data_IF_720034778394
#
_entry.id   IF_720034778394
#
_cell.length_a   1.000
_cell.length_b   1.000
_cell.length_c   1.000
_cell.angle_alpha   90.00
_cell.angle_beta   90.00
_cell.angle_gamma   90.00
#
_symmetry.space_group_name_H-M   'P 1'
#
loop_
_entity.id
_entity.type
_entity.pdbx_description
1 polymer ?
#
# COMPACT_ATOMS: atom_id res chain seq x y z
N UNK A 1 7.95 -16.62 78.52
CA UNK A 1 7.86 -16.64 77.57
C UNK A 1 6.48 -17.06 76.52
N UNK A 2 5.12 -16.79 77.40
CA UNK A 2 4.53 -16.34 76.56
C UNK A 2 3.77 -15.46 76.78
N UNK A 3 4.26 -14.39 77.39
CA UNK A 3 4.05 -13.04 77.13
C UNK A 3 5.07 -12.26 75.64
N UNK A 4 5.91 -13.24 75.06
CA UNK A 4 6.61 -12.47 74.13
C UNK A 4 5.51 -13.01 72.99
N UNK A 5 5.53 -14.08 73.15
CA UNK A 5 4.22 -14.61 72.29
C UNK A 5 3.19 -13.87 71.93
N UNK A 6 2.63 -13.91 72.79
CA UNK A 6 1.00 -13.11 73.14
C UNK A 6 1.76 -11.63 72.16
N UNK A 7 2.69 -11.01 72.61
CA UNK A 7 3.10 -9.07 72.03
C UNK A 7 3.15 -9.46 70.70
N UNK A 8 4.48 -10.36 69.80
CA UNK A 8 4.23 -10.59 68.95
C UNK A 8 3.04 -11.67 68.07
N UNK A 9 2.68 -12.17 68.52
CA UNK A 9 1.12 -12.44 67.62
C UNK A 9 0.28 -11.81 67.14
N UNK A 10 0.42 -10.65 68.14
CA UNK A 10 -1.03 -9.74 68.13
C UNK A 10 -0.53 -8.71 67.05
N UNK A 11 0.95 -8.36 67.56
CA UNK A 11 1.40 -7.22 66.44
C UNK A 11 1.79 -7.88 64.88
N UNK A 12 1.88 -9.06 65.03
CA UNK A 12 1.52 -9.72 63.36
C UNK A 12 0.45 -9.57 62.80
N UNK A 13 -0.18 -9.71 63.53
CA UNK A 13 -2.19 -9.61 63.40
C UNK A 13 -2.24 -8.25 62.72
N UNK A 14 -1.96 -6.94 63.73
CA UNK A 14 -2.60 -5.58 63.82
C UNK A 14 -1.45 -4.86 62.64
N UNK A 15 -0.37 -5.82 62.16
CA UNK A 15 0.08 -5.35 60.87
C UNK A 15 -0.55 -5.22 59.77
N UNK A 16 -0.59 -3.38 59.08
CA UNK A 16 -1.04 -3.54 57.87
C UNK A 16 -0.76 -3.69 56.66
N UNK A 17 0.45 -3.45 56.54
CA UNK A 17 1.25 -3.34 55.09
C UNK A 17 2.74 -3.99 55.33
N UNK A 18 3.15 -4.47 54.18
CA UNK A 18 4.55 -5.43 54.53
C UNK A 18 5.89 -4.56 55.31
N UNK A 19 5.71 -3.24 55.24
CA UNK A 19 7.16 -2.64 55.99
C UNK A 19 6.82 -2.71 57.94
N UNK A 20 5.56 -2.29 58.19
CA UNK A 20 5.00 -2.57 59.61
C UNK A 20 4.91 -3.97 60.08
N UNK A 21 5.06 -5.04 58.83
CA UNK A 21 5.06 -6.60 59.30
C UNK A 21 6.58 -6.49 59.05
N UNK A 22 7.83 -6.02 58.24
CA UNK A 22 9.02 -6.48 58.43
C UNK A 22 10.05 -5.44 59.99
N UNK A 23 8.92 -4.78 60.13
CA UNK A 23 9.34 -3.66 61.56
C UNK A 23 9.46 -4.79 62.50
N UNK A 24 8.18 -5.78 62.63
CA UNK A 24 7.93 -6.50 63.96
C UNK A 24 8.31 -7.87 63.64
N UNK A 25 9.18 -8.18 62.29
CA UNK A 25 9.75 -9.20 62.26
C UNK A 25 11.74 -9.02 62.95
N UNK A 26 11.91 -7.91 62.11
CA UNK A 26 13.06 -7.78 63.13
C UNK A 26 13.27 -7.19 64.20
N UNK A 27 12.13 -6.72 65.36
CA UNK A 27 12.18 -6.69 66.53
C UNK A 27 11.63 -7.69 67.24
N UNK A 28 11.42 -8.95 66.82
CA UNK A 28 11.19 -10.50 67.01
C UNK A 28 12.83 -11.08 66.75
N UNK A 29 12.76 -11.27 65.57
CA UNK A 29 13.79 -12.11 65.18
C UNK A 29 15.00 -11.73 64.83
N UNK A 30 15.10 -10.08 64.41
CA UNK A 30 16.55 -9.67 63.80
C UNK A 30 17.73 -9.88 64.69
N UNK A 31 18.64 -9.31 64.30
CA UNK A 31 19.88 -9.26 65.17
C UNK A 31 19.79 -9.13 67.10
N UNK A 32 19.10 -8.19 67.06
CA UNK A 32 19.07 -7.43 68.44
C UNK A 32 17.60 -7.76 68.98
N UNK A 33 17.04 -8.52 68.09
CA UNK A 33 15.10 -9.05 68.47
C UNK A 33 15.20 -9.82 69.62
N UNK A 34 14.30 -9.72 70.37
CA UNK A 34 13.99 -9.72 71.91
C UNK A 34 14.19 -11.42 71.45
N UNK A 35 13.62 -12.60 70.90
CA UNK A 35 13.43 -13.94 70.76
C UNK A 35 14.83 -14.55 70.27
N UNK A 36 15.52 -13.57 70.02
CA UNK A 36 16.82 -13.92 69.09
C UNK A 36 18.40 -13.51 70.51
N UNK A 37 17.42 -12.90 71.04
CA UNK A 37 18.30 -12.43 72.71
C UNK A 37 18.18 -13.55 73.21
N UNK A 38 17.10 -13.98 73.50
CA UNK A 38 16.73 -14.97 74.58
C UNK A 38 17.41 -16.58 74.12
N UNK A 39 17.35 -16.49 72.84
CA UNK A 39 18.08 -17.53 72.30
C UNK A 39 19.25 -17.49 72.28
N UNK A 40 20.33 -16.55 72.75
CA UNK A 40 21.84 -16.18 72.92
C UNK A 40 22.24 -16.75 74.35
N UNK A 41 21.11 -16.58 75.26
CA UNK A 41 21.13 -16.52 76.59
C UNK A 41 21.13 -18.06 76.86
N UNK A 42 20.67 -18.34 76.13
CA UNK A 42 20.55 -20.24 76.04
C UNK A 42 21.97 -20.13 76.01
N UNK A 43 22.65 -20.01 75.82
CA UNK A 43 24.28 -20.42 75.72
C UNK A 43 25.16 -20.40 76.96
N UNK A 44 24.08 -19.43 78.06
CA UNK A 44 24.72 -19.31 79.12
C UNK A 44 24.40 -20.34 79.87
N UNK A 45 23.45 -20.89 79.83
CA UNK A 45 22.41 -21.11 80.52
C UNK A 45 23.07 -23.05 81.67
N UNK A 46 22.84 -24.06 82.35
CA UNK A 46 23.04 -24.93 82.68
C UNK A 46 22.59 -25.81 81.75
N UNK A 47 23.24 -26.92 81.09
CA UNK A 47 22.77 -28.15 80.45
C UNK A 47 21.06 -28.54 80.53
N UNK A 48 20.85 -28.56 81.93
CA UNK A 48 19.58 -28.79 82.85
C UNK A 48 18.38 -27.77 82.16
N UNK A 49 18.55 -26.83 82.15
CA UNK A 49 18.02 -25.46 81.78
C UNK A 49 17.57 -25.30 80.46
N UNK A 50 18.76 -25.44 79.33
CA UNK A 50 18.51 -25.28 78.54
C UNK A 50 17.98 -26.66 78.02
N UNK A 51 17.71 -27.95 78.09
CA UNK A 51 16.73 -28.63 78.00
C UNK A 51 15.53 -28.88 77.94
N UNK A 52 15.01 -27.82 78.80
CA UNK A 52 13.68 -27.34 78.93
C UNK A 52 13.46 -26.14 78.47
N UNK A 53 14.41 -25.21 78.31
CA UNK A 53 14.21 -23.23 77.43
C UNK A 53 14.30 -23.52 75.96
N UNK A 54 15.50 -24.80 75.63
CA UNK A 54 15.85 -24.79 73.98
C UNK A 54 14.45 -24.94 73.27
N UNK A 55 13.91 -25.95 73.10
CA UNK A 55 12.48 -26.70 73.03
C UNK A 55 10.85 -25.39 72.47
N UNK A 56 10.74 -25.07 73.94
CA UNK A 56 10.26 -23.74 73.82
C UNK A 56 10.60 -22.68 73.29
N UNK A 57 11.99 -22.14 72.86
CA UNK A 57 12.22 -20.89 72.26
C UNK A 57 12.25 -21.08 70.85
N UNK A 58 12.40 -22.67 70.39
CA UNK A 58 12.79 -22.75 68.87
C UNK A 58 11.12 -23.14 68.56
N UNK A 59 9.93 -23.25 69.38
CA UNK A 59 8.72 -23.79 69.12
C UNK A 59 8.36 -22.27 68.95
N UNK A 60 8.46 -21.27 69.87
CA UNK A 60 8.39 -19.97 69.61
C UNK A 60 8.71 -19.17 68.57
N UNK A 61 9.67 -19.55 68.05
CA UNK A 61 10.44 -19.06 67.07
C UNK A 61 9.97 -18.92 65.49
N UNK A 62 9.61 -20.86 65.62
CA UNK A 62 9.06 -21.44 64.11
C UNK A 62 7.41 -20.44 64.69
N UNK A 63 6.71 -20.46 65.76
CA UNK A 63 5.23 -20.27 65.28
C UNK A 63 5.30 -18.59 65.02
N UNK A 64 6.12 -18.11 65.45
CA UNK A 64 6.45 -16.12 65.06
C UNK A 64 6.64 -16.72 63.61
N UNK A 65 7.87 -17.22 63.08
CA UNK A 65 7.87 -17.20 61.86
C UNK A 65 6.73 -18.15 60.66
N UNK A 66 5.91 -18.76 61.34
CA UNK A 66 4.77 -19.18 60.39
C UNK A 66 3.62 -18.05 60.66
N UNK A 67 3.42 -17.40 61.38
CA UNK A 67 2.32 -16.31 61.52
C UNK A 67 3.20 -15.49 60.54
N UNK A 68 3.85 -14.60 60.60
CA UNK A 68 4.73 -14.09 59.56
C UNK A 68 4.52 -14.07 58.22
N UNK A 69 5.16 -15.55 57.94
CA UNK A 69 4.93 -16.06 56.43
C UNK A 69 3.34 -16.03 55.92
N UNK A 70 2.27 -16.14 56.76
CA UNK A 70 0.68 -16.40 56.77
C UNK A 70 0.18 -15.13 56.18
N UNK A 71 0.96 -13.88 57.54
CA UNK A 71 0.80 -12.37 56.82
C UNK A 71 1.12 -11.73 56.04
N UNK A 72 2.16 -12.21 55.74
CA UNK A 72 2.97 -12.00 54.52
C UNK A 72 1.91 -12.56 52.91
N UNK A 73 1.58 -13.65 53.02
CA UNK A 73 1.01 -13.79 51.94
C UNK A 73 -0.59 -13.18 51.72
N UNK A 74 -1.47 -12.76 53.07
CA UNK A 74 -2.29 -11.94 52.92
C UNK A 74 -2.54 -11.38 52.64
N UNK A 75 -1.39 -10.08 53.34
CA UNK A 75 -1.06 -8.95 52.19
C UNK A 75 -0.96 -8.55 50.91
N UNK A 76 -0.17 -9.80 50.73
CA UNK A 76 0.38 -9.75 49.04
C UNK A 76 -1.04 -10.15 48.35
N UNK A 77 -1.89 -10.91 48.72
CA UNK A 77 -3.00 -11.50 48.28
C UNK A 77 -4.22 -10.13 48.30
N UNK A 78 -4.82 -9.43 49.59
CA UNK A 78 -5.06 -8.34 49.66
C UNK A 78 -4.70 -7.17 48.71
N UNK A 79 -3.72 -6.72 48.28
CA UNK A 79 -3.06 -5.98 47.14
C UNK A 79 -3.16 -6.43 45.99
N UNK A 80 -2.76 -7.60 45.68
CA UNK A 80 -3.45 -8.07 44.32
C UNK A 80 -4.53 -8.22 44.03
N UNK A 81 -5.50 -8.36 45.16
CA UNK A 81 -7.09 -8.80 44.91
C UNK A 81 -7.61 -6.94 44.74
N UNK A 82 -7.08 -5.72 45.34
CA UNK A 82 -7.47 -4.86 45.31
C UNK A 82 -6.90 -4.16 43.45
N UNK A 83 -6.07 -4.53 43.12
CA UNK A 83 -5.25 -4.04 41.97
C UNK A 83 -6.19 -5.06 41.04
N UNK A 84 -6.79 -6.14 41.00
CA UNK A 84 -8.03 -6.76 40.13
C UNK A 84 -9.12 -6.21 39.96
N UNK A 85 -9.22 -5.54 41.10
CA UNK A 85 -10.35 -4.52 41.39
C UNK A 85 -10.55 -3.27 40.32
N UNK A 86 -9.85 -2.58 40.71
CA UNK A 86 -9.45 -1.75 39.79
C UNK A 86 -8.76 -1.23 38.43
N UNK A 87 -8.21 -2.16 38.10
CA UNK A 87 -6.92 -2.37 36.88
C UNK A 87 -8.02 -3.69 36.36
N UNK A 88 -9.56 -3.42 35.73
CA UNK A 88 -10.30 -4.26 35.04
C UNK A 88 -10.34 -3.91 33.75
N UNK A 89 -10.22 -4.42 32.68
CA UNK A 89 -9.46 -4.35 31.24
C UNK A 89 -11.07 -5.53 30.41
N UNK A 90 -11.96 -4.36 29.80
CA UNK A 90 -12.69 -5.07 28.74
C UNK A 90 -12.28 -5.35 27.50
N UNK A 91 -12.47 -6.73 27.82
CA UNK A 91 -11.65 -7.83 26.50
C UNK A 91 -13.37 -8.20 25.88
N UNK A 92 -13.97 -7.96 26.11
CA UNK A 92 -15.04 -7.99 24.80
C UNK A 92 -14.44 -6.75 23.42
N UNK A 93 -13.76 -5.57 23.70
CA UNK A 93 -13.33 -4.48 22.61
C UNK A 93 -12.39 -5.32 21.93
N UNK A 94 -12.58 -4.99 20.12
CA UNK A 94 -11.80 -6.27 19.19
C UNK A 94 -10.64 -4.84 19.64
N UNK A 95 -9.50 -5.83 19.01
CA UNK A 95 -8.75 -5.67 19.47
C UNK A 95 -7.91 -4.60 18.14
N UNK A 96 -6.80 -4.03 18.94
CA UNK A 96 -6.44 -2.60 17.50
C UNK A 96 -6.51 -3.08 16.33
N UNK A 97 -7.31 -2.43 14.94
CA UNK A 97 -7.00 -3.01 14.08
C UNK A 97 -5.96 -2.87 13.28
N UNK A 98 -5.30 -4.39 12.93
CA UNK A 98 -3.73 -4.54 12.28
C UNK A 98 -4.22 -3.37 11.08
N UNK A 99 -3.45 -2.52 10.89
CA UNK A 99 -3.85 -1.93 9.42
C UNK A 99 -2.97 -3.26 8.10
N UNK A 100 -3.96 -3.32 7.83
CA UNK A 100 -3.90 -4.41 6.76
C UNK A 100 -3.50 -3.13 5.50
N UNK A 101 -2.32 -3.77 4.04
CA UNK A 101 -1.99 -3.27 3.05
C UNK A 101 -3.22 -2.59 2.72
N UNK A 102 -2.69 -1.91 1.61
CA UNK A 102 -3.57 -1.35 0.56
C UNK A 102 -3.06 -1.04 -0.70
N UNK A 103 -4.38 -1.40 -1.64
CA UNK A 103 -4.02 -1.51 -2.90
C UNK A 103 -3.93 0.08 -3.54
N UNK A 104 -2.48 0.49 -4.64
CA UNK A 104 -2.06 1.85 -4.84
C UNK A 104 -3.07 2.49 -5.99
N UNK A 105 -3.40 3.58 -5.97
CA UNK A 105 -4.27 3.95 -6.87
C UNK A 105 -3.91 3.81 -8.31
N UNK A 106 -2.87 3.60 -8.71
CA UNK A 106 -2.47 3.58 -9.64
C UNK A 106 -2.75 1.57 -10.32
N UNK A 107 -2.58 0.79 -9.65
CA UNK A 107 -2.79 -0.29 -9.28
C UNK A 107 -4.48 -0.68 -9.70
N UNK A 108 -5.01 -0.04 -8.68
CA UNK A 108 -7.13 -0.28 -8.83
C UNK A 108 -6.96 0.48 -10.17
N UNK A 109 -6.66 1.63 -10.71
CA UNK A 109 -6.82 2.39 -12.23
C UNK A 109 -6.38 1.21 -13.20
N UNK A 110 -5.58 0.60 -13.52
CA UNK A 110 -5.01 -0.23 -14.19
C UNK A 110 -5.77 -1.82 -14.15
N UNK A 111 -5.96 -1.69 -12.80
CA UNK A 111 -7.19 -3.27 -13.24
C UNK A 111 -8.58 -2.62 -13.73
N UNK A 112 -8.79 -1.75 -13.31
CA UNK A 112 -10.12 -1.22 -13.83
C UNK A 112 -9.96 -1.03 -15.29
N UNK A 113 -9.23 -0.29 -16.16
CA UNK A 113 -8.78 -0.53 -17.38
C UNK A 113 -9.18 -1.81 -17.96
N UNK A 114 -7.82 -2.63 -17.52
CA UNK A 114 -7.62 -3.88 -18.14
C UNK A 114 -9.44 -4.71 -17.55
N UNK A 115 -9.95 -4.28 -17.22
CA UNK A 115 -11.50 -5.34 -17.12
C UNK A 115 -12.23 -4.32 -18.21
N UNK A 116 -12.29 -3.20 -18.14
CA UNK A 116 -13.21 -2.41 -18.79
C UNK A 116 -12.60 -2.75 -20.74
N UNK A 117 -11.86 -2.77 -21.01
CA UNK A 117 -11.41 -3.51 -22.13
C UNK A 117 -11.31 -4.80 -22.83
N UNK A 118 -11.18 -5.91 -21.49
CA UNK A 118 -11.73 -7.23 -21.84
C UNK A 118 -12.89 -7.53 -22.07
N UNK A 119 -13.81 -6.29 -21.45
CA UNK A 119 -15.37 -6.97 -21.38
C UNK A 119 -15.82 -6.47 -23.18
N UNK A 120 -14.72 -5.08 -23.62
CA UNK A 120 -14.67 -5.08 -25.20
C UNK A 120 -13.91 -5.98 -26.18
N UNK A 121 -13.62 -7.20 -25.66
CA UNK A 121 -12.78 -8.32 -26.48
C UNK A 121 -11.32 -7.81 -26.71
N UNK A 122 -10.98 -7.18 -26.07
CA UNK A 122 -9.12 -6.67 -25.76
C UNK A 122 -8.62 -7.79 -24.90
N UNK A 123 -7.41 -8.05 -25.58
CA UNK A 123 -6.01 -8.78 -24.66
C UNK A 123 -5.06 -7.63 -23.77
N UNK A 124 -4.32 -8.32 -22.89
CA UNK A 124 -3.58 -7.28 -22.69
C UNK A 124 -2.08 -8.47 -22.74
N UNK A 125 -1.35 -6.89 -23.83
CA UNK A 125 0.47 -7.60 -24.30
C UNK A 125 1.33 -6.86 -23.11
N UNK A 126 2.49 -7.76 -22.53
CA UNK A 126 3.22 -6.62 -22.08
C UNK A 126 4.73 -6.78 -23.25
N UNK A 127 5.46 -5.92 -23.19
CA UNK A 127 6.78 -5.80 -23.55
C UNK A 127 7.97 -5.34 -22.50
N UNK A 128 9.01 -5.56 -23.15
CA UNK A 128 10.05 -4.83 -22.39
C UNK A 128 10.37 -3.34 -21.81
N UNK A 129 10.84 -2.89 -21.15
CA UNK A 129 10.92 -1.47 -20.86
C UNK A 129 12.33 -0.58 -21.27
N UNK A 130 13.28 -1.68 -21.46
CA UNK A 130 14.33 -1.19 -22.45
C UNK A 130 14.13 -2.09 -23.53
N UNK A 131 14.28 -0.79 -24.58
CA UNK A 131 13.40 -1.29 -25.98
C UNK A 131 14.66 -0.50 -26.81
N UNK A 132 14.93 -1.10 -28.11
CA UNK A 132 15.62 -0.94 -29.04
C UNK A 132 15.26 0.53 -29.69
N UNK A 133 16.08 1.55 -30.13
CA UNK A 133 15.58 3.00 -31.28
C UNK A 133 14.79 2.89 -32.30
N UNK A 134 14.52 1.46 -32.68
CA UNK A 134 13.97 0.96 -33.60
C UNK A 134 12.16 0.62 -33.22
N UNK A 135 12.34 0.52 -32.74
CA UNK A 135 10.74 -0.26 -31.78
C UNK A 135 10.26 1.00 -31.42
N UNK A 136 10.87 1.97 -30.22
CA UNK A 136 10.47 3.50 -29.97
C UNK A 136 10.27 4.28 -30.67
N UNK A 137 11.32 4.09 -31.86
CA UNK A 137 11.07 5.53 -32.99
C UNK A 137 10.75 4.94 -34.57
N UNK A 138 11.43 3.96 -34.85
CA UNK A 138 11.67 4.19 -36.52
C UNK A 138 10.15 3.19 -36.71
N UNK A 139 10.36 2.05 -36.18
CA UNK A 139 8.73 1.55 -36.51
C UNK A 139 7.75 1.72 -36.63
N UNK A 140 7.38 3.14 -35.91
CA UNK A 140 6.43 3.84 -35.48
C UNK A 140 5.83 5.34 -36.13
N UNK A 141 7.21 5.44 -37.34
CA UNK A 141 7.22 6.00 -38.29
C UNK A 141 7.61 7.67 -37.55
N UNK A 142 8.70 7.82 -36.82
CA UNK A 142 9.30 9.43 -35.82
C UNK A 142 10.26 8.83 -36.16
N UNK A 143 10.52 9.86 -37.99
CA UNK A 143 11.67 10.53 -38.41
C UNK A 143 12.94 10.57 -37.39
N UNK A 144 14.14 10.30 -37.61
CA UNK A 144 15.46 11.13 -37.36
C UNK A 144 15.68 11.83 -36.31
N UNK A 145 15.12 13.44 -37.12
CA UNK A 145 14.92 14.55 -36.66
C UNK A 145 14.40 15.03 -35.67
N UNK A 146 12.80 13.98 -34.80
CA UNK A 146 11.88 14.53 -34.62
C UNK A 146 12.60 15.14 -32.93
N UNK A 147 11.87 15.37 -32.21
CA UNK A 147 12.05 16.25 -30.85
C UNK A 147 12.27 15.46 -30.12
N UNK A 148 11.30 14.54 -29.89
CA UNK A 148 11.16 13.41 -29.13
C UNK A 148 12.21 12.38 -28.93
N UNK A 149 13.14 12.31 -29.87
CA UNK A 149 14.28 11.40 -30.07
C UNK A 149 15.75 12.29 -29.57
N UNK A 150 15.72 13.75 -28.55
CA UNK A 150 16.51 14.41 -28.13
C UNK A 150 17.20 13.39 -26.72
N UNK A 151 17.97 13.83 -26.33
CA UNK A 151 18.58 12.90 -24.83
C UNK A 151 18.01 14.07 -23.60
N UNK A 152 17.29 15.03 -24.63
CA UNK A 152 16.60 15.86 -23.55
C UNK A 152 15.49 15.32 -22.50
N UNK A 153 14.83 14.55 -24.01
CA UNK A 153 13.61 13.65 -23.46
C UNK A 153 13.41 12.53 -23.59
N UNK A 154 14.45 12.08 -24.13
CA UNK A 154 14.57 10.47 -24.00
C UNK A 154 15.61 10.04 -23.09
N UNK A 155 15.58 8.72 -22.09
CA UNK A 155 16.38 8.36 -21.55
C UNK A 155 17.49 7.01 -22.45
N UNK A 156 18.45 7.29 -22.80
CA UNK A 156 19.13 6.41 -23.74
C UNK A 156 20.32 5.92 -22.73
N UNK A 157 20.31 3.99 -22.77
CA UNK A 157 20.95 3.46 -22.17
C UNK A 157 22.65 4.19 -22.65
N UNK A 158 23.08 4.12 -21.48
CA UNK A 158 25.02 4.27 -21.21
C UNK A 158 25.44 3.55 -22.19
N UNK A 159 26.45 3.56 -23.50
CA UNK A 159 26.93 2.92 -24.42
C UNK A 159 28.82 2.85 -23.91
N UNK A 160 29.17 2.23 -24.54
CA UNK A 160 31.15 1.69 -24.63
C UNK A 160 31.17 2.66 -26.14
N UNK A 161 31.91 3.53 -26.52
CA UNK A 161 32.35 3.86 -27.32
C UNK A 161 32.67 2.53 -28.85
N UNK A 162 32.91 1.34 -28.40
CA UNK A 162 32.94 0.28 -29.27
C UNK A 162 31.57 -0.90 -29.78
N UNK A 163 30.48 -0.37 -28.69
CA UNK A 163 29.61 -1.20 -29.04
C UNK A 163 28.70 -0.85 -30.65
N UNK A 164 28.64 -1.34 -31.18
CA UNK A 164 28.00 -1.51 -32.36
C UNK A 164 26.72 -1.92 -32.20
N UNK A 165 25.95 -2.02 -31.45
CA UNK A 165 24.41 -2.62 -31.29
C UNK A 165 23.63 -1.61 -31.73
N UNK A 166 22.46 -1.23 -32.03
CA UNK A 166 21.28 -0.40 -31.75
C UNK A 166 21.32 0.62 -30.22
N UNK A 167 21.23 1.54 -30.57
CA UNK A 167 21.05 2.40 -29.38
C UNK A 167 19.40 1.46 -28.81
N UNK A 168 20.06 1.25 -27.47
CA UNK A 168 18.95 1.12 -26.42
C UNK A 168 18.32 2.75 -25.57
N UNK A 169 16.84 2.31 -25.18
CA UNK A 169 16.36 3.52 -24.53
C UNK A 169 15.41 2.98 -23.68
N UNK A 170 15.00 3.59 -22.38
CA UNK A 170 13.79 3.54 -21.54
C UNK A 170 12.69 4.10 -22.46
N UNK A 171 11.66 3.12 -22.81
CA UNK A 171 10.50 3.54 -23.83
C UNK A 171 9.23 4.47 -23.30
N UNK A 172 9.27 5.37 -24.82
CA UNK A 172 9.00 6.87 -24.18
C UNK A 172 7.38 6.81 -24.00
N UNK A 173 6.67 5.40 -24.26
CA UNK A 173 5.77 5.05 -24.78
C UNK A 173 5.06 3.57 -24.57
N UNK A 174 4.07 2.86 -24.61
CA UNK A 174 4.03 1.94 -24.41
C UNK A 174 3.88 0.95 -25.72
N UNK A 175 3.49 1.50 -26.90
CA UNK A 175 4.21 1.46 -28.45
C UNK A 175 4.41 0.28 -29.23
N UNK A 176 6.00 0.35 -28.35
CA UNK A 176 6.60 -0.54 -29.04
C UNK A 176 6.13 -2.34 -28.79
N UNK A 177 4.99 -2.37 -28.08
CA UNK A 177 4.80 -3.65 -27.22
C UNK A 177 3.58 -3.94 -28.65
N UNK A 178 2.73 -3.10 -29.10
CA UNK A 178 2.40 -3.32 -30.21
C UNK A 178 2.51 -3.30 -31.33
N UNK A 179 3.75 -2.67 -31.78
CA UNK A 179 4.47 -3.36 -33.14
C UNK A 179 4.81 -4.83 -32.87
N UNK A 180 5.75 -5.09 -31.54
CA UNK A 180 6.02 -6.41 -31.24
C UNK A 180 4.97 -7.45 -31.11
N UNK A 181 3.89 -7.35 -30.94
CA UNK A 181 2.50 -7.71 -31.08
C UNK A 181 2.10 -8.09 -32.45
N UNK A 182 2.29 -7.30 -33.46
CA UNK A 182 1.79 -7.39 -34.67
C UNK A 182 2.89 -8.15 -35.50
N UNK A 183 4.17 -8.30 -35.04
CA UNK A 183 4.73 -8.86 -35.31
C UNK A 183 4.81 -10.62 -34.74
N UNK A 184 4.72 -10.82 -33.98
CA UNK A 184 4.28 -12.18 -32.97
C UNK A 184 2.65 -12.65 -33.84
N UNK A 185 2.00 -11.82 -33.62
CA UNK A 185 -0.14 -12.97 -33.82
C UNK A 185 -0.26 -12.73 -35.08
N UNK A 186 0.24 -11.51 -36.35
CA UNK A 186 -0.34 -11.23 -37.24
C UNK A 186 -1.48 -10.46 -36.77
N UNK A 187 -2.40 -10.16 -38.03
CA UNK A 187 -3.78 -10.03 -37.31
C UNK A 187 -5.12 -10.99 -38.12
N UNK A 188 -5.99 -10.84 -37.28
CA UNK A 188 -6.76 -9.67 -36.54
C UNK A 188 -6.35 -9.26 -35.22
N UNK A 189 -5.80 -8.43 -34.74
CA UNK A 189 -5.46 -8.06 -33.01
C UNK A 189 -6.45 -6.92 -32.51
N UNK A 190 -6.23 -7.16 -31.39
CA UNK A 190 -7.10 -6.61 -30.23
C UNK A 190 -6.74 -6.66 -28.92
N UNK A 191 -5.84 -5.32 -28.54
CA UNK A 191 -4.51 -5.48 -27.36
C UNK A 191 -4.71 -4.05 -26.82
N UNK A 192 -4.43 -4.23 -25.57
CA UNK A 192 -3.94 -3.19 -24.68
C UNK A 192 -2.65 -3.31 -24.02
N UNK A 193 -2.02 -2.43 -23.94
CA UNK A 193 -0.52 -2.46 -23.41
C UNK A 193 -0.31 -1.28 -22.18
N UNK A 194 -0.56 -1.85 -21.03
CA UNK A 194 -0.28 -1.07 -19.88
C UNK A 194 1.07 -1.32 -19.64
N UNK A 195 1.64 -0.03 -18.93
CA UNK A 195 2.81 -0.14 -18.44
C UNK A 195 3.59 0.93 -18.02
N UNK A 196 4.68 1.02 -17.51
CA UNK A 196 5.64 2.15 -17.21
C UNK A 196 6.04 2.43 -18.40
N UNK A 197 6.18 3.40 -18.39
CA UNK A 197 7.13 4.53 -19.62
C UNK A 197 7.81 5.61 -18.91
N UNK A 198 9.06 6.29 -19.52
CA UNK A 198 10.33 7.40 -19.36
C UNK A 198 10.50 8.15 -20.42
N UNK A 199 10.49 9.64 -19.31
CA UNK A 199 10.67 11.10 -20.46
C UNK A 199 11.36 11.55 -19.34
N UNK A 200 12.10 12.72 -20.01
CA UNK A 200 13.38 13.70 -19.49
C UNK A 200 12.42 14.37 -18.75
N UNK A 201 11.12 14.79 -18.08
CA UNK A 201 10.36 15.94 -17.76
C UNK A 201 10.42 15.74 -16.30
N UNK A 202 10.15 16.85 -15.46
CA UNK A 202 9.46 17.21 -14.32
C UNK A 202 8.95 17.74 -13.83
N UNK A 203 7.65 17.65 -13.32
CA UNK A 203 6.65 19.13 -13.06
C UNK A 203 5.58 18.67 -11.95
N UNK A 204 4.27 19.43 -11.86
CA UNK A 204 3.40 19.09 -11.54
C UNK A 204 2.81 17.67 -11.48
N UNK A 205 2.84 18.12 -13.13
CA UNK A 205 2.11 17.03 -14.30
C UNK A 205 2.48 15.92 -14.59
N UNK A 206 4.21 16.23 -14.36
CA UNK A 206 4.85 15.18 -15.40
C UNK A 206 6.01 14.19 -14.25
N UNK A 207 6.59 13.27 -14.26
CA UNK A 207 7.25 12.84 -13.43
C UNK A 207 8.36 11.95 -14.53
N UNK A 208 9.25 11.78 -14.25
CA UNK A 208 10.91 11.09 -15.29
C UNK A 208 10.19 9.40 -15.89
N UNK A 209 8.94 9.05 -14.76
CA UNK A 209 8.22 7.60 -14.96
C UNK A 209 7.06 7.83 -14.82
N UNK A 210 6.21 6.96 -15.47
CA UNK A 210 4.83 7.52 -15.22
C UNK A 210 3.98 6.20 -15.86
N UNK A 211 2.70 6.12 -15.71
CA UNK A 211 2.23 4.66 -16.41
C UNK A 211 1.27 5.14 -17.68
N UNK A 212 1.34 4.67 -18.49
CA UNK A 212 0.61 4.60 -19.71
C UNK A 212 -0.34 3.22 -19.99
N UNK A 213 -1.70 3.78 -20.35
CA UNK A 213 -1.91 1.94 -21.46
C UNK A 213 -2.34 2.84 -22.79
N UNK A 214 -1.76 1.96 -23.80
CA UNK A 214 -2.57 2.16 -25.53
C UNK A 214 -3.09 1.31 -25.81
N UNK A 215 -4.01 1.29 -26.33
CA UNK A 215 -4.77 0.31 -27.29
C UNK A 215 -4.38 0.32 -28.81
N UNK A 216 -4.60 -1.23 -29.24
CA UNK A 216 -4.23 -1.39 -30.67
C UNK A 216 -5.75 -2.34 -31.31
N UNK A 217 -6.24 -1.98 -32.17
CA UNK A 217 -7.27 -3.12 -32.74
C UNK A 217 -7.02 -3.25 -34.15
N UNK A 218 -6.31 -4.19 -34.96
CA UNK A 218 -6.32 -4.26 -36.14
C UNK A 218 -7.32 -5.01 -36.52
N UNK A 219 -7.86 -5.07 -38.11
CA UNK A 219 -9.10 -6.01 -38.22
C UNK A 219 -9.30 -5.41 -39.97
N UNK A 220 -10.01 -6.03 -40.78
CA UNK A 220 -10.45 -5.31 -42.28
C UNK A 220 -11.36 -4.50 -42.41
N UNK A 221 -12.24 -3.93 -41.77
CA UNK A 221 -13.35 -3.32 -41.45
C UNK A 221 -13.06 -2.01 -40.75
N UNK A 222 -12.18 -1.50 -40.05
CA UNK A 222 -12.05 -0.91 -38.61
C UNK A 222 -11.82 0.86 -39.04
N UNK A 223 -12.64 1.37 -38.58
CA UNK A 223 -13.07 2.88 -38.83
C UNK A 223 -12.65 3.66 -37.91
N UNK A 224 -12.94 5.17 -38.09
CA UNK A 224 -12.95 5.98 -36.84
C UNK A 224 -14.19 5.87 -36.16
N UNK A 225 -15.32 5.39 -36.71
CA UNK A 225 -16.30 5.29 -36.06
C UNK A 225 -16.31 4.05 -34.63
N UNK A 226 -15.70 3.06 -35.30
CA UNK A 226 -15.42 1.87 -34.11
C UNK A 226 -14.42 1.96 -33.18
N UNK A 227 -13.23 3.19 -33.38
CA UNK A 227 -12.14 4.15 -32.44
C UNK A 227 -13.13 4.92 -31.50
N UNK A 228 -13.90 5.50 -32.29
CA UNK A 228 -15.16 6.47 -31.52
C UNK A 228 -15.61 5.49 -30.52
N UNK A 229 -16.46 4.60 -30.79
CA UNK A 229 -17.43 4.19 -30.15
C UNK A 229 -16.79 3.33 -29.10
N UNK A 230 -15.50 2.68 -29.15
CA UNK A 230 -14.40 2.36 -27.98
C UNK A 230 -14.20 3.25 -26.87
N UNK A 231 -13.67 4.33 -27.30
CA UNK A 231 -13.55 5.17 -26.49
C UNK A 231 -15.00 5.88 -25.32
N UNK A 232 -16.13 6.38 -26.26
CA UNK A 232 -16.91 6.71 -25.89
C UNK A 232 -17.14 5.62 -24.53
N UNK A 233 -17.79 4.18 -24.91
CA UNK A 233 -17.79 2.96 -24.02
C UNK A 233 -16.68 3.03 -22.67
N UNK A 234 -15.36 3.05 -23.18
CA UNK A 234 -14.31 3.30 -22.44
C UNK A 234 -14.42 4.48 -21.26
N UNK A 235 -14.82 5.74 -21.50
CA UNK A 235 -14.97 7.00 -21.12
C UNK A 235 -16.69 6.82 -20.10
N UNK A 236 -17.33 6.45 -20.45
CA UNK A 236 -19.01 6.19 -19.71
C UNK A 236 -18.60 5.33 -18.68
N UNK A 237 -18.11 4.05 -19.12
CA UNK A 237 -17.62 3.07 -17.83
C UNK A 237 -16.67 3.82 -16.80
N UNK A 238 -15.58 4.07 -17.10
CA UNK A 238 -14.23 4.49 -16.12
C UNK A 238 -15.01 5.48 -15.20
N UNK A 239 -15.41 6.79 -16.26
CA UNK A 239 -16.16 7.84 -14.87
C UNK A 239 -17.60 7.31 -14.15
N UNK A 240 -18.26 6.25 -14.86
CA UNK A 240 -19.36 5.86 -14.49
C UNK A 240 -20.53 6.74 -14.13
N UNK A 241 -20.76 7.43 -15.81
CA UNK A 241 -21.42 8.57 -16.51
C UNK A 241 -22.07 7.95 -17.80
N UNK A 242 -23.41 8.41 -17.27
CA UNK A 242 -24.99 7.35 -18.34
C UNK A 242 -24.19 8.51 -19.78
N UNK A 243 -24.33 9.47 -19.70
CA UNK A 243 -24.29 10.43 -20.87
C UNK A 243 -22.79 11.02 -20.81
N UNK A 244 -21.69 10.77 -22.10
CA UNK A 244 -20.33 12.02 -22.11
C UNK A 244 -20.41 12.30 -23.64
N UNK A 245 -19.87 13.72 -23.73
CA UNK A 245 -19.80 14.29 -25.06
C UNK A 245 -18.51 14.46 -25.47
N UNK A 246 -17.51 13.53 -26.14
CA UNK A 246 -16.48 13.47 -26.49
C UNK A 246 -16.24 14.24 -27.65
N UNK A 247 -15.43 15.33 -28.06
CA UNK A 247 -14.85 16.31 -28.79
C UNK A 247 -13.59 15.28 -29.42
N UNK A 248 -13.31 15.39 -30.86
CA UNK A 248 -12.23 15.00 -31.09
C UNK A 248 -11.89 16.33 -31.79
N UNK A 249 -10.33 16.33 -31.82
CA UNK A 249 -9.87 17.37 -32.08
C UNK A 249 -8.57 17.29 -33.16
N UNK A 250 -8.34 17.37 -34.37
CA UNK A 250 -7.46 17.01 -35.38
C UNK A 250 -6.20 17.37 -34.56
N UNK A 251 -5.41 16.58 -34.53
CA UNK A 251 -3.95 16.70 -34.17
C UNK A 251 -2.86 15.82 -35.02
N UNK A 252 -1.79 15.88 -35.16
CA UNK A 252 -0.80 14.97 -35.70
C UNK A 252 0.37 14.33 -34.70
N UNK A 253 0.42 12.60 -35.10
CA UNK A 253 0.79 11.46 -34.64
C UNK A 253 1.55 11.16 -35.87
N UNK A 254 3.16 10.83 -35.72
CA UNK A 254 3.81 10.18 -36.62
C UNK A 254 2.94 9.12 -37.26
N UNK A 255 2.63 7.98 -36.06
CA UNK A 255 2.09 6.53 -36.11
C UNK A 255 0.61 6.87 -36.74
N UNK A 256 -0.11 7.88 -36.94
CA UNK A 256 -1.25 7.41 -36.40
C UNK A 256 -1.99 8.29 -38.14
N UNK A 257 -2.82 8.31 -38.63
CA UNK A 257 -3.23 9.42 -40.29
C UNK A 257 -5.02 8.82 -40.61
N UNK A 258 -5.75 9.54 -40.18
CA UNK A 258 -5.86 10.72 -38.95
C UNK A 258 -5.31 10.32 -37.61
N UNK A 259 -4.97 11.56 -37.43
CA UNK A 259 -4.73 12.32 -35.83
C UNK A 259 -5.78 12.73 -35.48
N UNK A 260 -5.83 12.30 -34.09
CA UNK A 260 -6.93 12.82 -33.23
C UNK A 260 -6.57 13.13 -31.34
N UNK A 261 -6.98 14.32 -30.87
CA UNK A 261 -6.83 14.51 -29.81
C UNK A 261 -8.12 14.16 -28.91
N UNK A 262 -8.59 13.39 -27.80
CA UNK A 262 -9.69 13.15 -27.51
C UNK A 262 -9.97 14.33 -26.16
N UNK A 263 -10.97 15.28 -25.97
CA UNK A 263 -11.27 15.89 -25.11
C UNK A 263 -13.25 15.48 -24.60
N UNK A 264 -12.81 15.29 -22.98
CA UNK A 264 -14.21 15.23 -22.88
C UNK A 264 -14.73 16.52 -22.06
N UNK A 265 -16.43 16.52 -21.92
CA UNK A 265 -16.89 17.89 -21.43
C UNK A 265 -16.81 17.63 -19.98
N UNK A 266 -17.05 19.05 -19.48
CA UNK A 266 -16.74 18.73 -17.64
C UNK A 266 -17.09 20.16 -17.32
N UNK A 267 -17.00 20.46 -15.99
CA UNK A 267 -17.29 21.74 -15.40
C UNK A 267 -16.56 21.52 -13.87
N UNK A 268 -15.62 22.25 -12.91
CA UNK A 268 -15.21 22.22 -11.73
C UNK A 268 -16.07 23.06 -11.10
N UNK A 269 -17.13 22.51 -10.04
CA UNK A 269 -17.30 22.77 -8.84
C UNK A 269 -16.79 22.43 -7.63
N UNK A 270 -16.59 23.55 -7.13
CA UNK A 270 -15.83 24.05 -5.47
C UNK A 270 -14.05 23.09 -5.67
N UNK A 271 -14.00 22.87 -6.67
CA UNK A 271 -12.81 21.90 -7.22
C UNK A 271 -12.49 20.71 -7.54
N UNK A 272 -13.60 20.06 -7.61
CA UNK A 272 -14.25 18.86 -8.29
C UNK A 272 -14.33 19.04 -9.51
N UNK A 273 -14.23 17.72 -10.05
CA UNK A 273 -14.42 17.48 -11.72
C UNK A 273 -15.14 16.70 -11.62
N UNK A 274 -16.51 16.99 -12.48
CA UNK A 274 -17.56 16.54 -13.50
C UNK A 274 -17.64 16.19 -14.12
N UNK A 275 -17.41 15.10 -14.95
CA UNK A 275 -17.61 15.08 -16.25
C UNK A 275 -18.98 14.86 -16.82
N UNK A 276 -18.95 15.07 -17.80
CA UNK A 276 -20.50 15.09 -19.03
C UNK A 276 -21.69 16.46 -18.36
N UNK A 277 -21.27 17.12 -17.41
CA UNK A 277 -21.77 18.86 -17.28
C UNK A 277 -20.74 19.56 -17.47
N UNK A 278 -21.32 20.87 -17.74
CA UNK A 278 -20.70 22.10 -17.93
C UNK A 278 -20.66 22.38 -19.16
N UNK A 279 -19.06 23.51 -19.62
CA UNK A 279 -19.29 23.80 -20.74
C UNK A 279 -17.95 23.76 -21.19
N UNK A 280 -17.01 23.32 -20.52
CA UNK A 280 -15.20 22.78 -20.36
C UNK A 280 -15.15 21.66 -21.38
N UNK A 281 -14.01 21.65 -21.50
CA UNK A 281 -13.38 20.65 -22.40
C UNK A 281 -11.65 20.23 -21.45
N UNK A 282 -11.82 18.97 -21.07
CA UNK A 282 -10.45 18.26 -20.76
C UNK A 282 -10.12 17.38 -21.76
N UNK A 283 -8.75 17.80 -22.45
CA UNK A 283 -7.63 16.76 -22.80
C UNK A 283 -7.78 14.90 -22.21
N UNK A 284 -7.88 13.91 -22.18
CA UNK A 284 -7.87 12.77 -21.85
C UNK A 284 -7.08 11.73 -22.74
N UNK A 285 -6.92 11.64 -23.77
CA UNK A 285 -6.01 10.80 -24.73
C UNK A 285 -5.52 11.37 -25.84
N UNK A 286 -4.65 10.90 -26.82
CA UNK A 286 -4.99 10.64 -28.30
C UNK A 286 -4.86 9.56 -28.91
N UNK A 287 -5.35 9.63 -30.22
CA UNK A 287 -6.27 8.35 -30.65
C UNK A 287 -6.00 8.62 -32.42
N UNK A 288 -6.08 7.76 -32.80
CA UNK A 288 -6.59 7.63 -34.33
C UNK A 288 -6.00 6.37 -35.21
N UNK A 289 -5.88 6.29 -36.75
CA UNK A 289 -6.11 5.62 -37.45
C UNK A 289 -4.49 4.77 -37.60
N UNK A 290 -4.46 3.53 -37.79
CA UNK A 290 -2.81 3.13 -37.66
C UNK A 290 -2.60 3.60 -39.08
N UNK A 291 -1.10 4.28 -39.29
CA UNK A 291 -0.76 4.66 -40.22
C UNK A 291 -0.01 3.94 -40.92
N UNK A 292 -0.23 3.50 -42.40
CA UNK A 292 0.20 2.09 -43.09
C UNK A 292 1.42 2.17 -42.57
N UNK A 293 2.24 2.37 -43.00
CA UNK A 293 4.18 2.70 -42.24
C UNK A 293 4.38 1.77 -41.09
N UNK A 294 3.53 1.95 -40.42
CA UNK A 294 3.46 1.01 -38.66
C UNK A 294 2.95 -0.03 -38.79
N UNK A 295 1.78 -0.68 -39.57
CA UNK A 295 1.39 -1.69 -40.00
C UNK A 295 2.36 -2.31 -40.74
N UNK A 296 2.98 -2.32 -41.83
CA UNK A 296 3.87 -2.59 -42.45
C UNK A 296 5.47 -2.77 -41.81
N UNK A 297 5.61 -2.33 -40.71
CA UNK A 297 7.03 -2.04 -39.68
C UNK A 297 6.11 -3.53 -39.33
N UNK A 298 4.89 -3.74 -38.38
CA UNK A 298 4.82 -4.79 -37.89
C UNK A 298 4.73 -5.97 -38.48
N UNK A 299 4.78 -6.17 -39.79
CA UNK A 299 4.64 -7.35 -40.66
C UNK A 299 3.05 -7.20 -41.22
N UNK A 300 1.81 -6.22 -41.10
CA UNK A 300 0.86 -6.62 -41.84
C UNK A 300 0.66 -5.49 -42.95
N UNK A 301 -0.10 -6.00 -43.86
CA UNK A 301 -0.16 -5.68 -45.52
C UNK A 301 -1.27 -4.36 -44.97
N UNK A 302 -1.06 -3.11 -45.57
CA UNK A 302 -1.95 -1.92 -45.06
C UNK A 302 -2.85 -1.92 -45.81
N UNK A 303 -2.65 -3.00 -47.43
CA UNK A 303 -3.92 -3.19 -48.36
C UNK A 303 -5.19 -4.00 -47.68
N UNK A 304 -5.06 -5.20 -46.71
CA UNK A 304 -5.91 -5.89 -46.41
C UNK A 304 -6.47 -4.94 -45.29
N UNK A 305 -5.13 -4.99 -44.62
CA UNK A 305 -5.53 -4.47 -42.96
C UNK A 305 -5.88 -2.80 -42.46
N UNK A 306 -6.53 -2.72 -41.43
CA UNK A 306 -6.86 -1.51 -41.14
C UNK A 306 -6.36 -1.52 -39.33
N UNK A 307 -6.28 -0.60 -38.81
CA UNK A 307 -5.98 -0.82 -37.58
C UNK A 307 -6.67 1.04 -36.96
N UNK A 308 -6.93 0.95 -35.52
CA UNK A 308 -7.10 2.25 -34.66
C UNK A 308 -6.40 2.01 -33.55
N UNK A 309 -5.51 2.97 -33.05
CA UNK A 309 -4.75 2.93 -31.86
C UNK A 309 -5.14 4.10 -31.13
N UNK A 310 -5.25 4.23 -29.72
CA UNK A 310 -5.36 4.89 -28.74
C UNK A 310 -4.47 5.15 -27.48
N UNK A 311 -3.98 6.15 -26.65
CA UNK A 311 -2.98 6.24 -25.23
C UNK A 311 -3.43 7.25 -24.89
N UNK A 312 -3.80 6.64 -23.66
CA UNK A 312 -3.72 7.58 -22.41
C UNK A 312 -2.75 7.28 -21.19
N UNK A 313 -2.68 8.19 -20.48
CA UNK A 313 -1.47 8.63 -19.11
C UNK A 313 -2.65 8.11 -17.76
N UNK A 314 -2.48 6.72 -17.56
CA UNK A 314 -3.05 6.05 -16.13
C UNK A 314 -3.14 7.03 -14.91
N UNK A 315 -1.86 7.40 -14.89
CA UNK A 315 -1.54 8.34 -13.74
C UNK A 315 -2.70 9.76 -13.66
N UNK A 316 -3.04 10.60 -14.98
CA UNK A 316 -3.92 11.22 -15.54
C UNK A 316 -5.17 11.01 -14.96
N UNK A 317 -5.57 10.08 -15.97
CA UNK A 317 -6.89 9.54 -15.34
C UNK A 317 -7.51 9.44 -13.75
N UNK A 318 -6.24 8.45 -13.36
CA UNK A 318 -6.27 8.46 -11.97
C UNK A 318 -6.55 9.83 -10.83
N UNK A 319 -5.69 10.25 -11.50
CA UNK A 319 -6.03 11.84 -10.67
C UNK A 319 -7.38 12.52 -10.83
N UNK A 320 -7.96 12.72 -12.11
CA UNK A 320 -9.22 12.83 -12.96
C UNK A 320 -10.09 12.04 -11.97
N UNK A 321 -10.36 10.81 -11.56
CA UNK A 321 -11.11 10.13 -11.04
C UNK A 321 -11.07 10.40 -9.67
N UNK A 322 -10.20 10.44 -8.85
CA UNK A 322 -9.72 10.43 -7.09
C UNK A 322 -9.94 11.82 -6.76
N UNK A 323 -9.62 12.91 -7.61
CA UNK A 323 -9.58 14.43 -7.32
C UNK A 323 -7.97 14.44 -7.10
N UNK A 324 -7.20 13.58 -7.34
CA UNK A 324 -5.78 13.95 -6.83
C UNK A 324 -4.88 14.92 -7.39
N UNK A 325 -4.38 16.08 -6.80
CA UNK A 325 -4.06 17.36 -7.27
C UNK A 325 -2.94 17.42 -8.01
N UNK A 326 -1.77 16.36 -7.58
CA UNK A 326 -0.46 16.69 -7.55
C UNK A 326 0.27 14.87 -8.01
N UNK A 327 0.63 14.69 -9.65
CA UNK A 327 1.15 13.51 -9.96
C UNK A 327 2.17 12.92 -9.17
N UNK A 328 3.27 14.03 -8.84
CA UNK A 328 4.17 13.34 -7.79
C UNK A 328 3.88 12.46 -6.71
N UNK A 329 2.85 13.16 -6.14
CA UNK A 329 2.36 11.94 -4.65
C UNK A 329 2.06 10.81 -4.52
N UNK A 330 1.76 9.83 -6.14
CA UNK A 330 1.85 8.53 -6.75
C UNK A 330 3.25 7.83 -6.28
N UNK A 331 3.94 9.00 -6.40
CA UNK A 331 5.54 8.43 -6.17
C UNK A 331 6.33 8.92 -4.69
N UNK A 332 5.60 9.22 -4.00
CA UNK A 332 6.44 9.90 -2.57
C UNK A 332 6.58 8.78 -1.47
N UNK A 333 5.59 8.03 -1.90
CA UNK A 333 5.22 6.73 -0.94
C UNK A 333 5.22 7.10 0.62
N UNK A 334 4.07 8.19 0.81
CA UNK A 334 3.74 8.56 1.74
C UNK A 334 2.80 7.83 2.45
N UNK A 335 2.80 7.36 3.60
CA UNK A 335 1.90 6.07 4.00
C UNK A 335 0.60 6.92 4.25
N UNK A 336 0.38 8.17 4.80
CA UNK A 336 -0.55 9.24 5.30
C UNK A 336 -1.58 9.25 3.75
N UNK A 337 -0.95 9.49 3.03
CA UNK A 337 -1.67 9.49 1.38
C UNK A 337 -2.07 8.11 1.14
N UNK A 338 -1.33 7.13 1.14
CA UNK A 338 -1.40 5.91 0.47
C UNK A 338 -2.85 4.90 1.80
N UNK A 339 -3.22 5.65 2.72
CA UNK A 339 -4.26 5.27 3.54
C UNK A 339 -5.31 5.83 3.23
N UNK A 340 -5.22 7.05 2.67
CA UNK A 340 -6.39 8.15 2.11
C UNK A 340 -6.87 7.69 0.91
N UNK A 341 -6.04 7.12 -0.07
CA UNK A 341 -6.36 7.07 -1.55
C UNK A 341 -5.86 5.75 -1.70
N UNK A 342 -5.69 4.66 -0.66
CA UNK A 342 -5.44 3.19 -0.70
C UNK A 342 -7.15 2.35 -0.99
N UNK A 343 -6.87 1.12 -1.44
CA UNK A 343 -8.34 0.45 -1.96
C UNK A 343 -7.71 -0.94 -1.09
N UNK A 344 -9.05 -1.22 -0.28
CA UNK A 344 -8.84 -2.74 0.11
C UNK A 344 -8.63 -3.74 -1.22
N UNK A 345 -7.95 -5.01 -1.06
CA UNK A 345 -7.59 -5.86 -1.97
C UNK A 345 -9.01 -6.22 -2.62
N UNK A 346 -10.07 -6.81 -1.68
CA UNK A 346 -11.62 -6.84 -2.02
C UNK A 346 -12.56 -6.23 -2.58
N UNK A 347 -12.03 -4.68 -2.87
CA UNK A 347 -12.51 -3.80 -3.82
C UNK A 347 -12.37 -3.61 -4.81
N UNK A 348 -11.10 -4.42 -5.62
CA UNK A 348 -10.86 -4.51 -6.68
C UNK A 348 -11.87 -4.80 -7.61
N UNK A 349 -11.66 -4.12 -8.84
CA UNK A 349 -12.73 -4.39 -9.86
C UNK A 349 -12.92 -5.76 -10.65
N UNK A 350 -13.73 -6.39 -11.13
CA UNK A 350 -13.42 -7.56 -11.76
C UNK A 350 -15.20 -7.52 -12.50
N UNK A 351 -14.76 -8.23 -13.43
CA UNK A 351 -15.85 -8.74 -14.90
C UNK A 351 -17.28 -8.98 -13.80
N UNK A 352 -17.16 -10.00 -12.30
CA UNK A 352 -18.17 -10.73 -11.83
C UNK A 352 -19.32 -9.66 -11.18
N UNK A 353 -18.19 -8.91 -10.34
CA UNK A 353 -18.64 -7.72 -9.45
C UNK A 353 -19.92 -6.77 -10.01
N UNK A 354 -18.85 -6.07 -11.52
CA UNK A 354 -18.77 -5.03 -11.99
C UNK A 354 -18.07 -3.99 -11.32
N UNK A 355 -18.21 -3.13 -12.57
CA UNK A 355 -17.79 -1.52 -12.39
C UNK A 355 -18.30 -0.80 -11.71
N UNK A 356 -20.22 -0.91 -11.27
CA UNK A 356 -20.53 0.25 -10.62
C UNK A 356 -20.56 -0.37 -9.52
N UNK A 357 -20.47 0.58 -8.65
CA UNK A 357 -20.95 0.72 -7.19
C UNK A 357 -21.80 1.85 -6.82
#
# INVERSE_FOLDING_TARGET
>A
MDELRVKYIKAIADAKDEIALEEVRVAALGKKGEVSLQMRELGKMTPEERQVSGPLLNALKDEINSALNAKKSALADAVLNARLETEWLDVTLPSRAIHTGSVHPISQVTEEVIAIFADMGFSVAEGPRIETDWYNFDALNIPGHHPARAEMDTFYMKRNSDDKRPPHVLRTHTSPVQVRTMEKSGAPIRVICPGGVYRADYDQTHTPMFHQVEGLAVDKDLSMANLKWVLEQFVKVFFSVDDVELRFRASHFPFTEPSAEVDIRCSWDDGQLKIGEGDDWLEILGSGMVHPKVLSAGGIDPNIWQGFAFGMGIDRIAMLKYGIPDLRSFFDSDLRWLRHYGFASLDQPNLHAGLNR
#
